data_IF_160813303750
#
_entry.id   IF_160813303750
#
_cell.length_a   1.000
_cell.length_b   1.000
_cell.length_c   1.000
_cell.angle_alpha   90.00
_cell.angle_beta   90.00
_cell.angle_gamma   90.00
#
_symmetry.space_group_name_H-M   'P 1'
#
loop_
_entity.id
_entity.type
_entity.pdbx_description
1 polymer ?
#
# COMPACT_ATOMS: atom_id res chain seq x y z
N UNK A 1 -10.71 7.10 -15.42
CA UNK A 1 -11.19 6.63 -16.23
C UNK A 1 -12.86 6.03 -16.24
N UNK A 2 -13.71 7.13 -16.83
CA UNK A 2 -15.24 6.66 -16.58
C UNK A 2 -15.31 5.65 -16.58
N UNK A 3 -17.03 5.19 -15.72
CA UNK A 3 -17.37 3.82 -15.55
C UNK A 3 -18.36 3.76 -16.17
N UNK A 4 -18.55 2.78 -17.04
CA UNK A 4 -19.43 2.43 -18.18
C UNK A 4 -20.03 1.31 -17.93
N UNK A 5 -21.50 1.28 -17.97
CA UNK A 5 -22.71 0.25 -17.98
C UNK A 5 -23.40 -0.57 -19.50
N UNK A 6 -22.27 -1.14 -19.83
CA UNK A 6 -22.24 -1.94 -21.21
C UNK A 6 -21.79 -3.66 -21.22
N UNK A 7 -22.59 -4.01 -19.98
CA UNK A 7 -22.51 -5.55 -19.90
C UNK A 7 -21.47 -6.33 -19.22
N UNK A 8 -20.65 -7.06 -19.95
CA UNK A 8 -19.14 -7.17 -19.78
C UNK A 8 -18.04 -6.92 -19.76
N UNK A 9 -17.41 -6.31 -18.82
CA UNK A 9 -16.29 -5.45 -19.06
C UNK A 9 -14.90 -5.83 -19.89
N UNK A 10 -15.26 -5.96 -21.29
CA UNK A 10 -13.90 -6.18 -22.15
C UNK A 10 -12.76 -6.06 -21.57
N UNK A 11 -12.72 -4.34 -20.48
CA UNK A 11 -11.17 -4.66 -19.77
C UNK A 11 -10.79 -5.76 -19.15
N UNK A 12 -11.65 -6.16 -17.98
CA UNK A 12 -11.54 -7.38 -16.82
C UNK A 12 -11.42 -8.73 -18.23
N UNK A 13 -11.98 -8.81 -18.95
CA UNK A 13 -11.80 -10.57 -19.65
C UNK A 13 -10.24 -10.20 -20.35
N UNK A 14 -9.56 -8.91 -20.69
CA UNK A 14 -8.02 -9.15 -20.73
C UNK A 14 -6.71 -9.29 -19.96
N UNK A 15 -7.91 -8.43 -18.51
CA UNK A 15 -6.87 -8.40 -17.34
C UNK A 15 -6.56 -9.84 -16.53
N UNK A 16 -5.26 -10.39 -16.32
CA UNK A 16 -5.16 -11.81 -16.24
C UNK A 16 -5.22 -12.97 -16.89
N UNK A 17 -5.47 -12.47 -18.26
CA UNK A 17 -5.89 -13.03 -19.38
C UNK A 17 -4.29 -13.82 -19.66
N UNK A 18 -3.07 -13.65 -19.20
CA UNK A 18 -1.83 -14.22 -19.56
C UNK A 18 -1.47 -14.73 -20.91
N UNK A 19 -1.67 -14.22 -22.03
CA UNK A 19 -1.94 -14.02 -23.46
C UNK A 19 -2.81 -15.38 -24.03
N UNK A 20 -3.60 -15.88 -23.37
CA UNK A 20 -4.89 -16.29 -23.73
C UNK A 20 -5.75 -15.58 -25.15
N UNK A 21 -5.55 -14.12 -24.82
CA UNK A 21 -6.75 -13.82 -25.11
C UNK A 21 -6.23 -12.92 -26.61
N UNK A 22 -4.87 -12.54 -27.02
CA UNK A 22 -3.79 -12.25 -27.59
C UNK A 22 -3.09 -11.18 -27.25
N UNK A 23 -3.03 -10.09 -27.80
CA UNK A 23 -1.72 -9.12 -27.84
C UNK A 23 -1.74 -8.21 -27.18
N UNK A 24 -1.86 -7.30 -26.29
CA UNK A 24 -2.29 -5.60 -26.05
C UNK A 24 -1.20 -5.13 -26.25
N UNK A 25 -1.64 -4.04 -27.41
CA UNK A 25 -0.69 -3.17 -28.07
C UNK A 25 -0.64 -1.50 -27.72
N UNK A 26 -1.73 -1.40 -26.79
CA UNK A 26 -1.85 0.15 -26.29
C UNK A 26 -2.48 -0.27 -25.19
N UNK A 27 -2.64 0.58 -24.15
CA UNK A 27 -3.09 1.17 -22.95
C UNK A 27 -3.37 2.46 -22.33
N UNK A 28 -4.37 2.78 -22.00
CA UNK A 28 -4.47 4.30 -21.37
C UNK A 28 -4.28 3.98 -19.77
N UNK A 29 -3.61 4.87 -19.30
CA UNK A 29 -3.38 4.79 -17.73
C UNK A 29 -3.52 6.15 -16.97
N UNK A 30 -3.78 5.77 -15.92
CA UNK A 30 -3.93 6.86 -15.14
C UNK A 30 -2.95 7.20 -14.67
N UNK A 31 -2.67 8.94 -14.87
CA UNK A 31 -1.48 9.08 -14.23
C UNK A 31 -2.08 10.44 -12.68
N UNK A 32 -0.57 10.74 -12.01
CA UNK A 32 -0.85 11.33 -10.55
C UNK A 32 0.10 12.66 -10.77
N UNK A 33 -0.25 13.80 -10.09
CA UNK A 33 1.45 14.61 -9.98
C UNK A 33 2.25 13.91 -9.14
N UNK A 34 3.44 14.54 -8.93
CA UNK A 34 4.45 14.23 -8.06
C UNK A 34 4.19 14.55 -6.75
N UNK A 35 4.29 14.01 -5.78
CA UNK A 35 4.05 14.08 -4.26
C UNK A 35 4.83 15.09 -4.05
N UNK A 36 4.21 16.05 -3.27
CA UNK A 36 5.48 17.36 -2.31
C UNK A 36 6.37 16.51 -1.62
N UNK A 37 5.71 15.77 -0.79
CA UNK A 37 6.38 15.05 0.14
C UNK A 37 6.69 13.48 -0.04
N UNK A 38 7.46 12.35 0.10
CA UNK A 38 7.15 11.03 0.62
C UNK A 38 8.18 10.87 1.65
N UNK A 39 7.75 10.06 2.76
CA UNK A 39 8.61 9.67 4.22
C UNK A 39 8.15 7.93 4.00
N UNK A 40 9.47 7.57 4.36
CA UNK A 40 9.57 6.03 4.53
C UNK A 40 10.52 5.57 5.89
N UNK A 41 9.29 4.76 6.54
CA UNK A 41 9.48 4.81 7.87
C UNK A 41 9.77 2.71 7.62
N UNK A 42 10.61 2.38 9.16
CA UNK A 42 10.45 0.57 8.98
C UNK A 42 10.30 0.66 10.78
N UNK A 43 9.84 -0.24 10.84
CA UNK A 43 9.06 -0.22 12.40
C UNK A 43 9.25 -1.96 13.14
N UNK A 44 9.89 -1.84 14.13
CA UNK A 44 9.89 -3.16 14.73
C UNK A 44 9.24 -3.46 15.76
N UNK A 45 8.75 -4.63 14.95
CA UNK A 45 7.81 -5.47 16.50
C UNK A 45 8.45 -6.21 17.11
N UNK A 46 8.25 -6.59 18.45
CA UNK A 46 8.92 -7.80 19.16
C UNK A 46 8.06 -9.33 18.87
N UNK A 47 6.79 -9.11 18.31
CA UNK A 47 6.56 -10.29 17.58
C UNK A 47 5.55 -9.67 16.17
N UNK A 48 5.13 -11.13 15.18
CA UNK A 48 4.51 -10.99 14.11
C UNK A 48 3.22 -10.61 14.07
N UNK A 49 2.78 -10.43 15.37
CA UNK A 49 0.83 -11.16 15.97
C UNK A 49 0.81 -9.43 16.06
N UNK A 50 1.87 -8.64 16.81
CA UNK A 50 1.51 -7.47 17.51
C UNK A 50 1.79 -6.38 15.94
N UNK A 51 2.62 -6.42 15.03
CA UNK A 51 2.91 -5.78 13.94
C UNK A 51 1.70 -5.92 13.24
N UNK A 52 1.23 -7.31 13.11
CA UNK A 52 -0.31 -7.42 12.07
C UNK A 52 -1.48 -6.98 12.77
N UNK A 53 -1.13 -7.10 14.63
CA UNK A 53 -2.91 -6.28 15.20
C UNK A 53 -2.73 -4.89 14.80
N UNK A 54 -1.56 -4.02 14.85
CA UNK A 54 -1.29 -2.81 14.58
C UNK A 54 -1.66 -2.36 12.99
N UNK A 55 -1.26 -3.27 11.77
CA UNK A 55 -1.72 -3.43 10.32
C UNK A 55 -3.16 -2.94 10.91
N UNK A 56 -3.63 -4.13 10.99
CA UNK A 56 -5.32 -3.82 11.06
C UNK A 56 -6.20 -2.56 12.08
N UNK A 57 -5.57 -2.27 13.03
CA UNK A 57 -5.76 -0.83 13.78
C UNK A 57 -5.96 0.77 12.83
N UNK A 58 -4.44 0.40 11.84
CA UNK A 58 -4.24 1.66 11.04
C UNK A 58 -5.10 1.31 10.49
N UNK A 59 -5.81 0.04 9.50
CA UNK A 59 -6.84 0.36 8.49
C UNK A 59 -8.75 0.23 8.96
N UNK A 60 -8.15 0.05 9.91
CA UNK A 60 -9.81 0.14 10.73
C UNK A 60 -10.11 1.61 11.53
N UNK A 61 -8.95 2.41 11.51
CA UNK A 61 -9.35 3.82 11.57
C UNK A 61 -9.15 4.98 10.18
N UNK A 62 -9.13 3.52 8.91
CA UNK A 62 -9.33 4.58 7.74
C UNK A 62 -8.05 4.89 7.34
N UNK A 63 -7.41 4.90 7.81
CA UNK A 63 -5.79 5.77 7.62
C UNK A 63 -5.06 4.67 6.03
N UNK A 64 -4.73 5.07 5.40
CA UNK A 64 -4.04 4.02 3.91
C UNK A 64 -2.86 5.01 3.51
N UNK A 65 -2.02 4.47 4.31
CA UNK A 65 -0.30 4.75 4.00
C UNK A 65 -0.13 4.33 2.46
N UNK A 66 0.53 5.13 1.81
CA UNK A 66 1.23 4.81 0.49
C UNK A 66 1.53 3.24 -0.14
N UNK A 67 2.56 2.82 1.01
CA UNK A 67 2.52 1.45 1.48
C UNK A 67 2.76 1.01 2.57
N UNK A 68 2.24 -0.66 2.98
CA UNK A 68 2.36 -1.03 4.08
C UNK A 68 2.68 -2.53 3.53
N UNK A 69 3.98 -2.82 3.95
CA UNK A 69 4.89 -3.92 3.65
C UNK A 69 4.97 -4.53 5.03
N UNK A 70 4.90 -5.91 5.50
CA UNK A 70 4.89 -6.58 6.77
C UNK A 70 5.98 -7.94 6.09
N UNK A 71 6.75 -8.20 7.15
CA UNK A 71 7.39 -9.65 7.53
C UNK A 71 8.64 -10.01 8.41
N UNK A 72 8.72 -11.43 8.77
CA UNK A 72 9.36 -11.86 9.67
C UNK A 72 10.87 -11.11 9.10
N UNK A 73 12.06 -11.30 9.84
CA UNK A 73 13.19 -10.54 9.58
C UNK A 73 13.58 -11.74 9.23
N UNK A 74 14.08 -11.70 8.19
CA UNK A 74 15.29 -13.08 7.13
C UNK A 74 16.09 -13.30 8.59
N UNK A 75 17.12 -12.20 8.83
CA UNK A 75 18.26 -12.21 9.53
C UNK A 75 18.28 -13.56 10.39
N UNK A 76 18.54 -14.48 10.46
CA UNK A 76 18.40 -15.48 11.53
C UNK A 76 18.72 -15.50 12.92
N UNK A 77 18.49 -14.21 13.52
CA UNK A 77 19.55 -13.98 14.79
C UNK A 77 18.79 -12.41 15.62
N UNK A 78 17.47 -11.81 14.20
CA UNK A 78 16.86 -10.47 14.80
C UNK A 78 15.67 -11.40 14.84
N UNK A 79 15.02 -11.27 16.09
CA UNK A 79 13.77 -12.24 16.46
C UNK A 79 12.82 -10.98 16.27
N UNK A 80 11.56 -11.12 16.01
CA UNK A 80 10.66 -9.96 15.76
C UNK A 80 10.31 -9.68 14.15
N UNK A 81 9.16 -8.74 13.63
CA UNK A 81 8.84 -8.57 12.38
C UNK A 81 9.22 -6.90 11.81
N UNK A 82 9.46 -6.73 11.00
CA UNK A 82 9.52 -5.01 10.38
C UNK A 82 8.44 -5.38 9.28
N UNK A 83 7.66 -3.79 9.50
CA UNK A 83 6.63 -2.76 9.13
C UNK A 83 7.82 -1.83 8.65
N UNK A 84 7.48 -1.64 7.16
CA UNK A 84 7.69 -0.82 6.25
C UNK A 84 6.34 -0.21 5.89
N UNK A 85 6.26 1.17 6.13
CA UNK A 85 5.84 2.56 5.57
C UNK A 85 5.93 3.46 4.89
N UNK A 86 5.73 4.00 3.71
CA UNK A 86 5.51 4.93 2.81
C UNK A 86 4.02 5.84 3.58
N UNK A 87 4.79 7.38 2.97
CA UNK A 87 3.19 8.26 2.90
C UNK A 87 3.78 9.02 1.78
N UNK A 88 2.83 9.42 0.74
CA UNK A 88 3.07 9.97 -0.38
C UNK A 88 2.26 11.62 -0.19
N UNK A 89 2.02 12.53 -0.47
CA UNK A 89 1.21 13.25 -0.85
C UNK A 89 1.50 14.73 -0.76
N UNK A 90 0.92 16.02 -0.09
CA UNK A 90 0.72 17.18 -0.18
C UNK A 90 1.51 17.20 2.03
N UNK A 91 2.30 17.95 2.09
CA UNK A 91 3.20 17.97 3.27
C UNK A 91 2.49 17.94 4.50
N UNK A 92 1.42 19.07 4.59
CA UNK A 92 0.96 18.68 5.81
C UNK A 92 -0.16 17.33 6.17
N UNK A 93 -0.74 16.35 4.97
CA UNK A 93 -1.26 15.35 5.06
C UNK A 93 -0.16 14.49 4.91
N UNK A 94 0.84 14.13 4.23
CA UNK A 94 1.53 13.11 4.70
C UNK A 94 2.76 13.41 6.55
N UNK A 95 2.72 14.80 7.04
CA UNK A 95 2.56 14.69 8.81
C UNK A 95 1.60 14.20 9.77
N UNK A 96 0.07 14.73 9.26
CA UNK A 96 -0.56 14.12 10.19
C UNK A 96 -1.05 12.88 9.87
N UNK A 97 -0.94 11.95 8.52
CA UNK A 97 -0.93 10.72 8.36
C UNK A 97 0.36 9.70 9.27
N UNK A 98 1.58 10.46 9.25
CA UNK A 98 2.29 9.59 9.33
C UNK A 98 2.00 9.72 10.91
N UNK A 99 1.88 11.06 11.37
CA UNK A 99 2.04 11.45 13.34
C UNK A 99 1.05 10.45 13.80
N UNK A 100 -0.18 10.16 12.99
CA UNK A 100 -1.57 9.44 13.90
C UNK A 100 -1.05 7.81 13.48
N UNK A 101 -0.79 7.76 12.54
CA UNK A 101 -0.23 5.67 12.45
C UNK A 101 1.14 5.60 13.43
N UNK A 102 2.36 6.36 13.83
CA UNK A 102 2.96 6.06 14.42
C UNK A 102 2.85 5.88 15.87
N UNK A 103 1.57 6.87 16.64
CA UNK A 103 1.09 6.34 17.75
C UNK A 103 -0.02 5.32 17.80
N UNK A 104 -0.13 4.68 16.59
CA UNK A 104 -0.78 3.61 16.85
C UNK A 104 -0.02 2.80 16.70
N UNK A 105 1.42 2.93 16.48
CA UNK A 105 2.95 1.82 16.23
C UNK A 105 3.66 1.33 17.79
N UNK A 106 3.38 2.47 18.55
CA UNK A 106 3.38 2.22 20.02
C UNK A 106 3.31 1.10 20.89
#
# INVERSE_FOLDING_TARGET
MPKFSTGISLKHLFIGGEGCFGIITEATVRVFPIPERRSLHAIRFASFERGFATIQKIFAAGLRPALVDYGDSSAKFARGAVLYLAFEGALRMVEAEKQTILTLCD
#
